data_IF_909508745671
#
_entry.id   IF_909508745671
#
_cell.length_a   1.000
_cell.length_b   1.000
_cell.length_c   1.000
_cell.angle_alpha   90.00
_cell.angle_beta   90.00
_cell.angle_gamma   90.00
#
_symmetry.space_group_name_H-M   'P 1'
#
loop_
_entity.id
_entity.type
_entity.pdbx_description
1 polymer ?
#
# COMPACT_ATOMS: atom_id res chain seq x y z
N UNK A 1 12.98 -9.20 11.18
CA UNK A 1 14.19 -8.23 10.38
C UNK A 1 14.61 -7.40 12.02
N UNK A 2 13.55 -6.48 12.40
CA UNK A 2 13.69 -5.48 13.40
C UNK A 2 14.80 -6.43 14.89
N UNK A 3 13.91 -7.42 15.26
CA UNK A 3 14.90 -8.46 16.26
C UNK A 3 15.94 -8.84 15.75
N UNK A 4 16.09 -9.73 15.10
CA UNK A 4 17.10 -10.36 14.58
C UNK A 4 18.44 -9.18 14.47
N UNK A 5 18.11 -8.08 13.80
CA UNK A 5 18.92 -6.92 13.55
C UNK A 5 19.30 -6.40 14.98
N UNK A 6 18.81 -6.13 15.89
CA UNK A 6 19.11 -6.32 17.20
C UNK A 6 20.12 -7.17 17.94
N UNK A 7 19.64 -8.65 18.08
CA UNK A 7 20.16 -10.03 18.55
C UNK A 7 21.75 -9.38 17.75
N UNK A 8 22.15 -8.56 17.09
CA UNK A 8 23.56 -8.92 16.75
C UNK A 8 24.28 -7.57 17.01
N UNK A 9 23.25 -6.91 17.52
CA UNK A 9 24.16 -5.61 18.02
C UNK A 9 24.00 -5.83 19.58
N UNK A 10 22.88 -6.12 20.34
CA UNK A 10 22.83 -6.07 21.97
C UNK A 10 21.62 -7.45 22.11
N UNK A 11 21.88 -8.26 23.11
CA UNK A 11 20.72 -9.58 22.87
C UNK A 11 19.68 -9.03 24.35
N UNK A 12 20.30 -7.94 24.94
CA UNK A 12 19.54 -6.94 26.23
C UNK A 12 18.28 -6.28 25.33
N UNK A 13 18.88 -5.36 24.29
CA UNK A 13 17.82 -4.49 23.67
C UNK A 13 16.98 -5.59 22.67
N UNK A 14 17.14 -6.90 22.16
CA UNK A 14 16.33 -6.98 21.29
C UNK A 14 15.45 -7.49 22.19
N UNK A 15 15.81 -8.53 23.41
CA UNK A 15 14.97 -8.83 24.48
C UNK A 15 13.42 -7.91 24.91
N UNK A 16 14.44 -6.78 25.09
CA UNK A 16 13.71 -5.66 25.39
C UNK A 16 12.46 -5.23 24.16
N UNK A 17 12.73 -5.51 22.75
CA UNK A 17 12.03 -4.92 22.04
C UNK A 17 10.62 -5.93 21.71
N UNK A 18 11.37 -7.21 21.61
CA UNK A 18 10.27 -8.66 21.47
C UNK A 18 9.18 -8.89 22.63
N UNK A 19 9.70 -8.07 24.00
CA UNK A 19 8.74 -7.97 24.98
C UNK A 19 7.96 -6.28 24.84
N UNK A 20 8.45 -5.11 24.53
CA UNK A 20 7.36 -3.88 24.68
C UNK A 20 7.42 -3.56 22.99
N UNK A 21 7.44 -3.80 21.99
CA UNK A 21 6.91 -3.61 21.05
C UNK A 21 5.83 -4.31 19.93
N UNK A 22 5.09 -3.82 19.50
CA UNK A 22 4.31 -4.40 18.48
C UNK A 22 4.40 -4.20 17.22
N UNK A 23 4.22 -5.12 16.26
CA UNK A 23 4.65 -5.04 14.62
C UNK A 23 3.31 -5.57 14.28
N UNK A 24 2.09 -4.36 14.29
CA UNK A 24 0.98 -4.98 13.46
C UNK A 24 1.02 -5.39 11.92
N UNK A 25 0.71 -6.58 11.34
CA UNK A 25 0.20 -6.47 10.15
C UNK A 25 -0.64 -5.79 9.67
N UNK A 26 -0.70 -4.98 8.03
CA UNK A 26 -1.74 -4.40 7.63
C UNK A 26 -1.87 -5.21 5.88
N UNK A 27 -3.09 -4.95 5.52
CA UNK A 27 -3.30 -5.03 4.34
C UNK A 27 -3.56 -3.36 3.73
N UNK A 28 -2.76 -2.83 2.71
CA UNK A 28 -2.85 -1.95 2.49
C UNK A 28 -3.45 -2.07 0.49
N UNK A 29 -4.37 -1.18 0.43
CA UNK A 29 -4.73 -0.99 -1.22
C UNK A 29 -4.86 0.49 -1.61
N UNK A 30 -4.39 0.47 -2.56
CA UNK A 30 -4.76 1.72 -3.51
C UNK A 30 -3.56 2.18 -4.42
N UNK A 31 -4.41 2.03 -5.68
CA UNK A 31 -3.84 2.05 -6.89
C UNK A 31 -3.05 3.36 -6.98
N UNK A 32 -1.73 4.13 -6.88
CA UNK A 32 -1.41 5.35 -7.13
C UNK A 32 -0.23 5.08 -7.96
N UNK A 33 -0.55 5.18 -9.47
CA UNK A 33 0.21 6.03 -10.44
C UNK A 33 1.11 6.86 -9.75
N UNK A 34 2.63 6.59 -10.39
CA UNK A 34 4.17 7.57 -10.28
C UNK A 34 3.74 8.67 -10.99
N UNK A 35 3.81 9.93 -10.20
CA UNK A 35 3.65 11.55 -10.83
C UNK A 35 4.54 11.76 -12.22
N UNK A 36 3.90 12.45 -13.05
CA UNK A 36 4.36 12.56 -14.63
C UNK A 36 3.97 14.23 -14.26
N UNK A 37 4.64 14.77 -15.27
CA UNK A 37 4.44 16.20 -16.31
C UNK A 37 2.86 16.26 -16.43
N UNK A 38 2.40 15.26 -17.02
CA UNK A 38 0.69 15.95 -17.65
C UNK A 38 0.02 15.44 -15.72
N UNK A 39 -0.10 15.26 -14.67
CA UNK A 39 -0.26 15.35 -13.91
C UNK A 39 -0.39 16.54 -13.15
N UNK A 40 1.00 16.90 -13.04
CA UNK A 40 1.24 18.58 -12.81
C UNK A 40 0.28 19.16 -13.75
N UNK A 41 0.40 19.32 -14.74
CA UNK A 41 -0.03 20.47 -15.90
C UNK A 41 -2.16 19.90 -15.52
N UNK A 42 -2.41 18.96 -15.80
CA UNK A 42 -3.95 18.69 -15.19
C UNK A 42 -3.98 19.64 -14.10
N UNK A 43 -3.48 19.22 -12.94
CA UNK A 43 -3.50 19.85 -11.13
C UNK A 43 -3.81 21.59 -11.69
N UNK A 44 -2.94 22.14 -12.38
CA UNK A 44 -2.86 23.36 -12.67
C UNK A 44 -3.97 23.85 -13.41
N UNK A 45 -4.44 23.23 -14.76
CA UNK A 45 -5.61 23.42 -15.24
C UNK A 45 -6.93 23.26 -15.07
N UNK A 46 -7.29 22.41 -14.31
CA UNK A 46 -8.36 22.14 -13.28
C UNK A 46 -8.46 22.49 -12.31
N UNK A 47 -7.92 22.72 -11.42
CA UNK A 47 -8.18 23.17 -10.62
C UNK A 47 -6.85 25.08 -9.97
N UNK A 48 -6.28 25.08 -10.65
CA UNK A 48 -5.46 26.32 -10.38
C UNK A 48 -4.60 26.07 -10.07
N UNK A 49 -3.86 25.03 -9.27
CA UNK A 49 -3.26 24.89 -8.33
C UNK A 49 -1.65 24.28 -8.90
N UNK A 50 -0.65 25.52 -8.27
CA UNK A 50 0.31 25.19 -8.94
C UNK A 50 1.22 24.36 -8.16
N UNK A 51 0.82 22.93 -7.44
CA UNK A 51 1.80 22.02 -6.78
C UNK A 51 2.71 20.89 -7.83
N UNK A 52 4.07 21.10 -7.41
CA UNK A 52 5.44 20.55 -8.33
C UNK A 52 5.17 19.11 -8.12
N UNK A 53 4.34 18.49 -7.38
CA UNK A 53 4.44 16.87 -6.95
C UNK A 53 3.46 16.43 -6.40
N UNK A 54 1.85 16.67 -7.12
CA UNK A 54 1.14 16.19 -6.89
C UNK A 54 1.17 14.36 -6.46
N UNK A 55 -0.15 14.19 -6.00
CA UNK A 55 0.04 12.76 -6.03
C UNK A 55 -1.56 12.27 -6.25
N UNK A 56 -1.58 11.97 -7.69
CA UNK A 56 -2.98 11.13 -8.16
C UNK A 56 -3.15 9.51 -7.63
N UNK A 57 -4.37 9.30 -7.45
CA UNK A 57 -4.88 7.71 -7.20
C UNK A 57 -6.15 7.51 -7.34
N UNK A 58 -6.58 6.20 -7.39
CA UNK A 58 -7.98 5.90 -7.76
C UNK A 58 -8.99 6.14 -6.20
N UNK A 59 -10.21 6.53 -6.60
CA UNK A 59 -11.12 6.43 -5.68
C UNK A 59 -11.07 5.37 -4.50
N UNK A 60 -11.24 4.02 -5.18
CA UNK A 60 -11.03 3.30 -4.03
C UNK A 60 -10.15 3.30 -3.06
N UNK A 61 -10.47 2.51 -1.99
CA UNK A 61 -8.71 2.61 -0.81
C UNK A 61 -9.48 1.44 0.15
N UNK A 62 -8.68 1.00 0.24
CA UNK A 62 -9.06 0.35 1.96
C UNK A 62 -7.62 0.22 2.67
N UNK A 63 -8.19 0.01 4.00
CA UNK A 63 -6.90 -0.13 5.00
C UNK A 63 -7.61 -1.14 5.87
N UNK A 64 -6.25 -2.04 6.23
CA UNK A 64 -6.84 -3.48 7.28
C UNK A 64 -5.86 -3.75 8.14
N UNK A 65 -6.13 -3.36 9.55
CA UNK A 65 -5.02 -3.17 10.77
C UNK A 65 -4.69 -4.18 11.68
N UNK A 66 -3.65 -4.30 12.02
CA UNK A 66 -4.05 -5.49 13.32
C UNK A 66 -3.98 -4.86 14.22
N UNK A 67 -4.77 -5.01 14.68
CA UNK A 67 -5.01 -4.50 16.55
C UNK A 67 -3.81 -4.67 17.61
N UNK A 68 -2.54 -5.22 17.52
CA UNK A 68 -1.86 -5.55 18.14
C UNK A 68 -0.58 -3.54 18.76
N UNK A 69 -1.17 -2.93 19.33
CA UNK A 69 -0.11 -1.73 19.11
C UNK A 69 0.21 -1.88 20.66
N UNK A 70 1.39 -1.57 20.29
CA UNK A 70 2.06 -1.40 21.79
C UNK A 70 2.10 0.15 22.94
N UNK A 71 0.90 1.17 22.49
CA UNK A 71 1.09 2.58 22.27
C UNK A 71 -0.48 2.77 22.36
N UNK A 72 -0.56 4.08 22.50
CA UNK A 72 -2.04 4.89 21.60
C UNK A 72 -1.96 4.43 19.89
N UNK A 73 -2.96 4.75 19.39
CA UNK A 73 -3.29 4.61 17.76
C UNK A 73 -4.08 5.79 18.12
N UNK A 74 -3.52 6.44 16.86
CA UNK A 74 -5.24 7.30 16.04
C UNK A 74 -6.73 6.28 16.07
N UNK A 75 -7.91 7.13 15.88
CA UNK A 75 -9.24 6.40 15.50
C UNK A 75 -9.60 6.47 14.24
N UNK A 76 -8.91 5.44 13.33
CA UNK A 76 -8.91 5.16 11.96
C UNK A 76 -10.18 4.80 11.61
N UNK A 77 -10.96 4.08 12.43
CA UNK A 77 -11.79 3.73 12.31
C UNK A 77 -13.12 4.73 11.60
N UNK A 78 -12.79 5.40 12.24
CA UNK A 78 -14.00 6.95 12.21
C UNK A 78 -13.57 7.24 10.83
N UNK A 79 -12.65 7.15 9.67
CA UNK A 79 -12.48 7.62 8.41
C UNK A 79 -12.15 6.40 7.41
N UNK A 80 -12.91 5.09 7.97
CA UNK A 80 -13.00 4.11 6.97
C UNK A 80 -12.00 2.98 7.53
N UNK A 81 -11.28 2.76 7.99
CA UNK A 81 -9.98 1.73 8.22
C UNK A 81 -10.59 0.68 8.91
N UNK A 82 -10.44 -0.32 9.02
CA UNK A 82 -10.67 -2.00 9.54
C UNK A 82 -9.98 -2.36 9.98
N UNK A 83 -9.71 -3.06 11.58
CA UNK A 83 -9.07 -3.10 12.44
C UNK A 83 -9.60 -4.57 12.82
N UNK A 84 -8.56 -5.96 13.08
CA UNK A 84 -8.95 -7.28 12.82
C UNK A 84 -7.83 -7.88 13.44
N UNK A 85 -7.77 -9.07 14.26
CA UNK A 85 -7.06 -10.13 14.73
C UNK A 85 -7.04 -11.06 13.27
N UNK A 86 -7.45 -10.84 12.39
CA UNK A 86 -7.54 -11.84 10.82
C UNK A 86 -6.53 -10.81 9.95
N UNK A 87 -6.07 -10.25 9.67
CA UNK A 87 -5.34 -9.05 8.42
C UNK A 87 -4.97 -10.68 8.02
N UNK A 88 -4.34 -11.62 7.63
CA UNK A 88 -3.19 -12.81 6.95
C UNK A 88 -4.66 -12.92 5.54
N UNK A 89 -6.05 -13.07 6.37
CA UNK A 89 -7.40 -13.37 4.97
C UNK A 89 -7.20 -12.38 4.27
N UNK A 90 -7.22 -10.79 4.63
CA UNK A 90 -7.27 -10.00 3.86
C UNK A 90 -6.72 -9.86 2.71
N UNK A 91 -5.01 -10.26 3.14
CA UNK A 91 -3.46 -9.45 2.88
C UNK A 91 -3.83 -10.90 1.83
N UNK A 92 -3.79 -12.46 1.85
CA UNK A 92 -3.87 -13.20 1.29
C UNK A 92 -5.29 -12.75 -0.06
N UNK A 93 -6.17 -12.57 -0.15
CA UNK A 93 -6.96 -12.00 -1.24
C UNK A 93 -6.62 -10.97 -1.84
N UNK A 94 -5.90 -9.99 -0.90
CA UNK A 94 -5.23 -9.11 -1.89
C UNK A 94 -4.16 -9.17 -3.00
N UNK A 95 -3.31 -10.14 -2.22
CA UNK A 95 -1.97 -10.54 -2.96
C UNK A 95 -2.32 -11.41 -4.52
N UNK A 96 -3.43 -12.36 -4.00
CA UNK A 96 -3.54 -13.33 -4.85
C UNK A 96 -4.60 -12.85 -6.07
N UNK A 97 -5.38 -12.30 -5.73
CA UNK A 97 -6.49 -11.85 -6.88
C UNK A 97 -6.13 -10.27 -7.45
N UNK A 98 -5.65 -9.53 -6.68
CA UNK A 98 -5.48 -8.20 -7.23
C UNK A 98 -3.86 -8.07 -7.56
N UNK A 99 -3.14 -8.45 -6.84
CA UNK A 99 -2.03 -8.26 -7.52
C UNK A 99 -1.48 -9.08 -8.06
N UNK A 100 -1.75 -10.42 -7.78
CA UNK A 100 -1.06 -11.47 -8.98
C UNK A 100 -1.95 -11.53 -10.57
N UNK A 101 -3.22 -10.63 -10.64
CA UNK A 101 -3.79 -10.41 -11.77
C UNK A 101 -3.04 -9.46 -12.68
N UNK A 102 -2.64 -8.33 -11.99
CA UNK A 102 -1.85 -6.90 -11.95
C UNK A 102 -0.69 -7.66 -13.12
N UNK A 103 -0.27 -8.62 -12.36
CA UNK A 103 1.14 -9.55 -12.69
C UNK A 103 0.62 -10.44 -14.05
N UNK A 104 -0.11 -11.11 -14.01
CA UNK A 104 -0.37 -11.82 -15.27
C UNK A 104 -1.10 -10.69 -16.40
N UNK A 105 -1.43 -9.46 -16.04
CA UNK A 105 -1.51 -8.92 -17.09
C UNK A 105 -0.24 -7.79 -17.64
N UNK A 106 0.22 -7.68 -16.70
CA UNK A 106 1.25 -6.34 -17.31
C UNK A 106 2.29 -6.79 -17.82
N UNK A 107 2.90 -8.07 -17.61
CA UNK A 107 4.07 -8.83 -18.32
C UNK A 107 4.02 -9.48 -20.14
N UNK A 108 2.93 -9.69 -20.35
CA UNK A 108 2.49 -9.94 -21.55
C UNK A 108 1.76 -9.11 -22.21
N UNK A 109 1.04 -7.87 -21.62
CA UNK A 109 0.58 -6.53 -22.59
C UNK A 109 1.90 -5.87 -22.47
N UNK A 110 2.84 -5.59 -21.92
CA UNK A 110 4.32 -5.29 -21.96
C UNK A 110 4.75 -5.72 -23.41
N UNK A 111 4.85 -7.13 -23.87
CA UNK A 111 5.01 -7.36 -25.29
C UNK A 111 3.96 -7.40 -26.41
N UNK A 112 2.77 -7.22 -25.69
CA UNK A 112 2.00 -6.44 -26.84
C UNK A 112 2.13 -4.91 -27.35
N UNK A 113 3.17 -4.42 -26.49
CA UNK A 113 2.81 -3.21 -26.83
C UNK A 113 2.52 -1.77 -26.10
N UNK A 114 1.62 -2.57 -24.97
CA UNK A 114 0.62 -1.52 -24.31
C UNK A 114 1.68 -0.87 -23.26
N UNK A 115 1.25 -0.25 -22.50
CA UNK A 115 1.76 0.83 -21.44
C UNK A 115 1.11 1.39 -20.72
N UNK A 116 -0.82 1.42 -20.64
CA UNK A 116 -0.74 1.35 -19.38
C UNK A 116 -2.14 0.44 -18.90
N UNK A 117 -2.48 0.10 -17.84
CA UNK A 117 -3.60 -0.97 -17.67
C UNK A 117 -4.84 -0.78 -18.10
N UNK A 118 -5.71 0.35 -18.58
CA UNK A 118 -6.53 0.07 -18.88
C UNK A 118 -6.43 -0.09 -20.49
N UNK A 119 -5.25 0.44 -21.13
CA UNK A 119 -5.08 -0.40 -22.40
C UNK A 119 -5.04 -1.34 -22.47
N UNK A 120 -4.60 -2.25 -21.54
CA UNK A 120 -4.69 -4.00 -21.09
C UNK A 120 -5.92 -4.44 -21.51
N UNK A 121 -6.49 -3.83 -20.63
CA UNK A 121 -7.99 -4.04 -20.33
C UNK A 121 -9.12 -4.25 -21.41
N UNK A 122 -8.83 -3.50 -22.38
CA UNK A 122 -9.82 -3.18 -23.67
C UNK A 122 -9.18 -4.30 -24.52
N UNK A 123 -8.54 -4.58 -24.73
CA UNK A 123 -7.89 -5.83 -25.52
C UNK A 123 -8.52 -7.37 -25.41
N UNK A 124 -9.72 -7.61 -24.82
CA UNK A 124 -10.93 -8.26 -24.72
C UNK A 124 -10.88 -8.75 -26.06
#
# INVERSE_FOLDING_TARGET
MVIQFASEVDVEMAAWISKNVSFPCTMVDRITPATSSEHVALLAEDYGVGDKWPVVAEEFRQWVIGENFCNERPFLEAVGAVFTKEVEHFETLKLQLLNAAHSALAYPALLLGYRFVDEALTDV
#
